data_IF_170004398379
#
_entry.id   IF_170004398379
#
_cell.length_a   1.000
_cell.length_b   1.000
_cell.length_c   1.000
_cell.angle_alpha   90.00
_cell.angle_beta   90.00
_cell.angle_gamma   90.00
#
_symmetry.space_group_name_H-M   'P 1'
#
loop_
_entity.id
_entity.type
_entity.pdbx_description
1 polymer ?
#
# COMPACT_ATOMS: atom_id res chain seq x y z
N UNK A 1 -2.32 10.44 -16.04
CA UNK A 1 -3.46 10.42 -16.66
C UNK A 1 -4.87 11.05 -16.42
N UNK A 2 -4.96 11.23 -14.45
CA UNK A 2 -5.87 12.32 -14.18
C UNK A 2 -5.12 13.74 -14.31
N UNK A 3 -3.99 13.91 -13.91
CA UNK A 3 -3.08 15.23 -13.59
C UNK A 3 -2.95 15.90 -14.85
N UNK A 4 -2.76 15.02 -15.92
CA UNK A 4 -2.48 15.29 -17.73
C UNK A 4 -4.30 16.20 -18.18
N UNK A 5 -5.09 15.02 -17.64
CA UNK A 5 -6.10 15.66 -17.61
C UNK A 5 -6.84 16.91 -17.42
N UNK A 6 -6.27 17.41 -15.99
CA UNK A 6 -6.50 18.72 -15.07
C UNK A 6 -5.52 20.03 -16.26
N UNK A 7 -4.22 19.19 -15.93
CA UNK A 7 -3.37 20.27 -16.82
C UNK A 7 -4.08 20.80 -18.32
N UNK A 8 -4.68 19.81 -19.25
CA UNK A 8 -5.21 19.84 -20.14
C UNK A 8 -6.97 21.35 -20.34
N UNK A 9 -7.37 20.55 -19.12
CA UNK A 9 -8.65 21.40 -19.08
C UNK A 9 -7.68 23.17 -18.06
N UNK A 10 -6.85 23.29 -17.49
CA UNK A 10 -6.49 24.50 -17.49
C UNK A 10 -5.77 25.27 -18.76
N UNK A 11 -5.17 24.54 -19.42
CA UNK A 11 -5.00 24.90 -20.66
C UNK A 11 -6.25 25.38 -22.09
N UNK A 12 -7.22 24.48 -21.57
CA UNK A 12 -8.48 25.18 -22.21
C UNK A 12 -9.35 26.14 -21.65
N UNK A 13 -8.91 26.88 -20.36
CA UNK A 13 -9.86 27.77 -19.81
C UNK A 13 -9.89 29.46 -20.26
N UNK A 14 -8.78 29.27 -21.27
CA UNK A 14 -8.41 29.91 -22.49
C UNK A 14 -9.93 30.35 -23.72
N UNK A 15 -10.01 29.38 -23.97
CA UNK A 15 -10.98 28.68 -25.40
C UNK A 15 -11.92 29.14 -25.70
N UNK A 16 -12.49 30.00 -25.10
CA UNK A 16 -13.80 30.71 -25.94
C UNK A 16 -13.20 32.38 -26.01
N UNK A 17 -12.35 32.09 -25.38
CA UNK A 17 -11.62 34.36 -25.42
C UNK A 17 -11.14 34.22 -26.64
N UNK A 18 -10.47 33.44 -27.27
CA UNK A 18 -9.84 32.56 -28.51
C UNK A 18 -10.59 32.49 -29.23
N UNK A 19 -11.70 31.83 -29.27
CA UNK A 19 -12.50 31.74 -30.35
C UNK A 19 -13.32 32.93 -30.41
N UNK A 20 -13.87 34.23 -29.27
CA UNK A 20 -14.42 35.11 -29.66
C UNK A 20 -12.81 36.50 -30.76
N UNK A 21 -11.94 36.17 -29.89
CA UNK A 21 -11.05 37.01 -30.68
C UNK A 21 -11.01 36.25 -32.34
N UNK A 22 -11.28 35.28 -32.65
CA UNK A 22 -11.61 34.35 -34.06
C UNK A 22 -12.84 34.93 -35.17
N UNK A 23 -13.68 34.94 -33.93
CA UNK A 23 -14.55 35.98 -34.38
C UNK A 23 -14.52 37.20 -35.06
N UNK A 24 -14.19 37.47 -34.39
CA UNK A 24 -13.83 39.50 -34.19
C UNK A 24 -12.70 39.74 -35.44
N UNK A 25 -11.80 38.84 -35.66
CA UNK A 25 -10.83 38.81 -36.29
C UNK A 25 -11.30 38.73 -37.92
N UNK A 26 -12.62 37.71 -38.17
CA UNK A 26 -13.37 36.94 -39.37
C UNK A 26 -14.13 38.47 -39.73
N UNK A 27 -14.66 38.73 -38.90
CA UNK A 27 -15.59 40.16 -39.31
C UNK A 27 -14.90 40.98 -39.90
N UNK A 28 -13.69 41.54 -39.35
CA UNK A 28 -12.44 42.47 -39.96
C UNK A 28 -11.86 41.80 -41.25
N UNK A 29 -11.61 40.80 -41.29
CA UNK A 29 -10.89 40.63 -42.40
C UNK A 29 -12.13 40.24 -43.76
N UNK A 30 -13.62 40.04 -43.35
CA UNK A 30 -14.43 40.08 -44.21
C UNK A 30 -15.10 41.51 -44.60
N UNK A 31 -14.55 42.67 -43.85
CA UNK A 31 -14.81 43.90 -44.06
C UNK A 31 -13.58 44.40 -45.19
N UNK A 32 -12.49 44.40 -45.13
CA UNK A 32 -11.19 44.42 -45.78
C UNK A 32 -11.52 44.06 -47.02
N UNK A 33 -11.43 42.95 -47.19
CA UNK A 33 -11.92 41.88 -48.32
C UNK A 33 -13.29 42.70 -49.20
N UNK A 34 -14.47 43.32 -48.58
CA UNK A 34 -15.48 44.08 -49.60
C UNK A 34 -14.88 44.86 -50.56
N UNK A 35 -13.52 45.47 -50.29
CA UNK A 35 -13.28 46.38 -51.05
C UNK A 35 -12.38 45.78 -52.27
N UNK A 36 -12.24 44.38 -52.95
CA UNK A 36 -11.88 44.05 -54.00
C UNK A 36 -11.74 42.46 -53.97
N UNK A 37 -12.23 41.89 -55.27
CA UNK A 37 -12.42 40.46 -55.95
C UNK A 37 -11.08 39.73 -55.45
N UNK A 38 -10.40 40.17 -56.05
CA UNK A 38 -9.00 39.75 -55.97
C UNK A 38 -8.16 39.38 -54.07
N UNK A 39 -8.68 40.16 -53.39
CA UNK A 39 -8.23 39.87 -52.07
C UNK A 39 -9.26 39.09 -51.61
N UNK A 40 -10.53 39.08 -52.13
CA UNK A 40 -11.62 37.83 -51.59
C UNK A 40 -10.87 36.07 -51.82
N UNK A 41 -10.56 35.85 -53.19
CA UNK A 41 -10.42 35.05 -53.68
C UNK A 41 -8.34 34.39 -52.59
N UNK A 42 -7.75 35.18 -52.98
CA UNK A 42 -6.33 34.84 -51.93
C UNK A 42 -6.68 34.41 -50.38
N UNK A 43 -7.60 35.63 -50.15
CA UNK A 43 -8.08 35.30 -48.37
C UNK A 43 -8.40 33.99 -48.19
N UNK A 44 -9.89 33.33 -49.21
CA UNK A 44 -10.05 32.15 -49.11
C UNK A 44 -9.21 31.01 -49.34
N UNK A 45 -8.48 31.11 -50.63
CA UNK A 45 -7.10 30.21 -50.60
C UNK A 45 -6.14 30.26 -49.65
N UNK A 46 -6.11 31.04 -48.83
CA UNK A 46 -5.34 31.27 -47.40
C UNK A 46 -5.50 30.40 -46.02
N UNK A 47 -7.30 30.37 -46.28
CA UNK A 47 -8.42 29.97 -45.29
C UNK A 47 -8.02 28.16 -45.36
N UNK A 48 -8.14 27.65 -46.72
CA UNK A 48 -8.54 26.59 -47.07
C UNK A 48 -6.83 25.99 -46.34
N UNK A 49 -5.76 26.44 -47.11
CA UNK A 49 -4.26 25.86 -46.75
C UNK A 49 -4.04 26.44 -45.38
N UNK A 50 -4.88 27.04 -44.51
CA UNK A 50 -4.66 27.17 -42.74
C UNK A 50 -5.37 26.23 -42.01
N UNK A 51 -6.40 26.09 -42.71
CA UNK A 51 -7.16 25.05 -41.82
C UNK A 51 -6.65 23.41 -42.57
N UNK A 52 -6.12 23.69 -43.66
CA UNK A 52 -5.31 21.88 -44.16
C UNK A 52 -4.05 21.89 -43.20
N UNK A 53 -2.84 23.19 -42.68
CA UNK A 53 -1.73 23.42 -41.89
C UNK A 53 -2.19 22.92 -40.50
N UNK A 54 -3.07 23.64 -40.34
CA UNK A 54 -3.72 22.87 -38.44
C UNK A 54 -4.13 21.54 -38.31
N UNK A 55 -4.64 21.37 -39.20
CA UNK A 55 -5.13 19.43 -39.23
C UNK A 55 -3.43 18.58 -39.69
N UNK A 56 -3.20 18.82 -40.23
CA UNK A 56 -1.75 18.49 -40.00
C UNK A 56 -0.66 18.20 -38.69
N UNK A 57 -1.01 20.06 -38.57
CA UNK A 57 -0.07 19.87 -36.93
C UNK A 57 -0.76 19.20 -36.02
N UNK A 58 -2.05 19.11 -35.96
CA UNK A 58 -3.01 17.75 -35.00
C UNK A 58 -2.49 16.71 -35.48
N UNK A 59 -2.30 16.22 -36.72
CA UNK A 59 -1.92 15.06 -36.99
C UNK A 59 -0.46 14.57 -36.67
N UNK A 60 0.83 15.57 -36.68
CA UNK A 60 1.99 16.04 -36.33
C UNK A 60 2.39 15.35 -34.46
N UNK A 61 1.58 16.27 -33.54
CA UNK A 61 1.45 16.45 -32.67
C UNK A 61 0.79 15.36 -31.58
N UNK A 62 -0.22 14.26 -32.52
CA UNK A 62 -0.59 13.24 -31.93
C UNK A 62 0.21 11.75 -32.28
N UNK A 63 0.83 11.94 -33.32
CA UNK A 63 1.59 10.95 -34.20
C UNK A 63 3.40 11.13 -32.99
N UNK A 64 3.32 12.11 -32.26
CA UNK A 64 4.59 12.72 -31.67
C UNK A 64 4.43 11.81 -30.47
N UNK A 65 3.12 12.31 -29.80
CA UNK A 65 2.72 11.53 -28.64
C UNK A 65 2.81 9.93 -28.57
N UNK A 66 1.68 9.65 -29.59
CA UNK A 66 2.06 7.83 -29.88
C UNK A 66 3.35 7.32 -29.73
N UNK A 67 4.55 8.12 -30.71
CA UNK A 67 5.75 7.61 -30.39
C UNK A 67 6.92 7.67 -29.21
N UNK A 68 6.62 8.57 -28.08
CA UNK A 68 7.13 8.99 -27.30
C UNK A 68 6.42 7.50 -26.16
N UNK A 69 5.33 7.53 -26.01
CA UNK A 69 3.92 6.35 -25.32
C UNK A 69 4.96 5.11 -25.96
N UNK A 70 4.79 4.86 -26.99
CA UNK A 70 5.49 3.41 -27.89
C UNK A 70 6.67 2.78 -27.11
N UNK A 71 7.39 4.13 -27.30
CA UNK A 71 8.97 3.81 -27.26
C UNK A 71 8.65 3.60 -25.60
N UNK A 72 8.26 4.24 -24.74
CA UNK A 72 8.24 4.03 -23.16
C UNK A 72 7.22 2.68 -23.25
N UNK A 73 6.74 2.17 -23.50
CA UNK A 73 6.26 0.66 -23.59
C UNK A 73 7.17 -0.34 -23.62
N UNK A 74 8.35 -0.34 -25.11
CA UNK A 74 9.51 -0.84 -25.26
C UNK A 74 10.04 -0.93 -24.57
N UNK A 75 10.49 0.43 -23.84
CA UNK A 75 11.87 0.62 -22.57
C UNK A 75 11.33 -0.33 -21.57
N UNK A 76 10.06 -0.48 -20.84
CA UNK A 76 9.75 -1.00 -19.66
C UNK A 76 9.88 -2.38 -20.05
N UNK A 77 9.16 -2.80 -21.60
CA UNK A 77 9.99 -4.27 -21.66
C UNK A 77 11.08 -4.82 -21.85
N UNK A 78 11.95 -3.81 -22.15
CA UNK A 78 13.23 -4.04 -22.27
C UNK A 78 14.51 -4.07 -20.88
N UNK A 79 13.60 -3.19 -20.16
CA UNK A 79 14.15 -3.37 -18.23
C UNK A 79 13.90 -4.34 -17.68
N UNK A 80 11.92 -5.43 -18.10
CA UNK A 80 12.08 -6.22 -17.38
C UNK A 80 13.18 -7.58 -18.24
N UNK A 81 13.56 -7.66 -19.88
CA UNK A 81 14.14 -8.35 -20.00
C UNK A 81 15.66 -8.43 -19.49
N UNK A 82 15.82 -7.54 -19.06
CA UNK A 82 17.68 -6.97 -18.43
C UNK A 82 18.24 -7.99 -17.26
N UNK A 83 16.92 -7.74 -16.76
CA UNK A 83 17.00 -8.62 -15.29
C UNK A 83 16.50 -10.19 -15.56
N UNK A 84 15.61 -10.56 -16.60
CA UNK A 84 14.90 -11.62 -16.75
C UNK A 84 14.40 -11.97 -15.39
N UNK A 85 14.11 -13.93 -15.75
CA UNK A 85 13.06 -14.54 -14.85
C UNK A 85 13.86 -15.39 -13.76
N UNK A 86 15.25 -15.24 -13.56
CA UNK A 86 15.82 -16.38 -13.09
C UNK A 86 15.53 -16.82 -11.56
N UNK A 87 15.64 -17.91 -11.62
CA UNK A 87 15.10 -18.69 -10.45
C UNK A 87 16.75 -19.17 -9.84
N UNK A 88 17.22 -19.57 -8.66
CA UNK A 88 18.20 -20.09 -8.03
C UNK A 88 18.09 -21.31 -7.92
N UNK A 89 19.17 -22.55 -8.41
CA UNK A 89 19.36 -23.45 -9.23
C UNK A 89 18.88 -24.35 -7.39
N UNK A 90 18.49 -25.76 -8.00
CA UNK A 90 18.02 -26.59 -7.25
C UNK A 90 19.14 -26.85 -6.14
N UNK A 91 19.16 -26.76 -4.58
CA UNK A 91 20.58 -27.05 -3.80
C UNK A 91 20.32 -28.60 -3.48
N UNK A 92 21.56 -29.23 -3.93
CA UNK A 92 22.02 -30.36 -3.76
C UNK A 92 21.51 -31.28 -2.43
N UNK A 93 21.40 -30.63 -1.25
CA UNK A 93 20.87 -31.13 -0.10
C UNK A 93 19.31 -31.05 -0.36
N UNK A 94 18.67 -30.58 -1.22
CA UNK A 94 17.20 -30.95 -1.26
C UNK A 94 16.59 -31.84 -1.62
N UNK A 95 17.25 -33.07 -2.21
CA UNK A 95 17.19 -34.32 -2.74
C UNK A 95 17.04 -34.38 -4.54
N UNK A 96 17.17 -35.05 -5.26
CA UNK A 96 17.41 -35.13 -6.28
C UNK A 96 16.31 -35.04 -7.41
N UNK A 97 15.21 -34.32 -6.92
CA UNK A 97 14.01 -34.34 -8.05
C UNK A 97 13.89 -32.56 -7.79
N UNK A 98 13.80 -31.89 -9.08
CA UNK A 98 13.89 -30.37 -8.71
C UNK A 98 13.00 -30.24 -8.86
N UNK A 99 11.89 -29.48 -7.71
CA UNK A 99 10.48 -28.99 -7.75
C UNK A 99 10.21 -27.70 -8.17
N UNK A 100 11.49 -26.70 -8.97
CA UNK A 100 11.09 -25.83 -9.21
C UNK A 100 11.64 -25.70 -11.21
N UNK A 101 11.95 -26.90 -11.52
CA UNK A 101 11.50 -27.09 -12.89
C UNK A 101 10.43 -26.94 -13.43
N UNK A 102 9.00 -27.55 -13.25
CA UNK A 102 8.07 -26.66 -13.79
C UNK A 102 7.64 -25.12 -13.87
N UNK A 103 8.04 -24.34 -12.92
CA UNK A 103 8.12 -22.94 -12.81
C UNK A 103 9.64 -22.62 -13.55
N UNK A 104 10.49 -23.43 -13.94
CA UNK A 104 11.47 -22.48 -14.42
C UNK A 104 11.14 -22.46 -16.12
N UNK A 105 10.51 -23.75 -16.22
CA UNK A 105 9.98 -23.99 -17.68
C UNK A 105 9.10 -23.13 -17.92
N UNK A 106 7.83 -22.68 -17.28
CA UNK A 106 7.02 -21.16 -17.81
C UNK A 106 7.01 -20.16 -17.49
N UNK A 107 8.81 -19.53 -16.67
CA UNK A 107 9.85 -18.31 -16.82
C UNK A 107 10.09 -18.05 -18.33
N UNK A 108 10.78 -18.83 -18.80
CA UNK A 108 11.98 -19.08 -19.93
C UNK A 108 10.42 -19.31 -20.98
N UNK A 109 9.49 -19.61 -21.31
CA UNK A 109 8.35 -19.34 -21.67
C UNK A 109 7.78 -17.77 -21.39
N UNK A 110 7.71 -17.20 -20.57
CA UNK A 110 7.55 -15.48 -19.97
C UNK A 110 8.78 -14.71 -21.13
N UNK A 111 9.90 -15.39 -21.05
CA UNK A 111 10.86 -14.37 -21.42
C UNK A 111 11.05 -14.46 -23.10
N UNK A 112 10.06 -15.63 -23.73
CA UNK A 112 10.04 -15.85 -25.05
C UNK A 112 9.00 -14.75 -25.33
N UNK A 113 7.77 -14.91 -24.79
CA UNK A 113 6.50 -13.74 -24.96
C UNK A 113 7.26 -12.06 -24.79
N UNK A 114 8.04 -11.84 -23.90
CA UNK A 114 8.77 -10.57 -23.84
C UNK A 114 9.61 -10.14 -24.84
N UNK A 115 10.31 -11.20 -25.73
CA UNK A 115 10.99 -11.13 -26.28
C UNK A 115 10.22 -10.87 -28.17
N UNK A 116 9.21 -11.59 -28.01
CA UNK A 116 7.86 -11.37 -28.62
C UNK A 116 7.54 -9.74 -29.14
N UNK A 117 6.63 -9.24 -27.71
CA UNK A 117 6.27 -8.29 -27.75
C UNK A 117 7.18 -7.23 -27.72
N UNK A 118 8.64 -7.26 -27.61
CA UNK A 118 9.72 -6.31 -27.65
C UNK A 118 9.69 -5.95 -28.82
N UNK A 119 9.60 -6.65 -30.03
CA UNK A 119 10.26 -6.99 -31.86
C UNK A 119 8.97 -6.32 -31.81
N UNK A 120 7.51 -6.43 -31.35
CA UNK A 120 6.49 -6.11 -32.01
C UNK A 120 5.86 -4.65 -31.95
N UNK A 121 6.47 -4.35 -30.45
CA UNK A 121 6.49 -2.76 -29.76
C UNK A 121 8.02 -2.07 -31.13
N UNK A 122 9.06 -2.66 -31.02
CA UNK A 122 9.87 -1.78 -31.96
C UNK A 122 9.50 -1.47 -33.34
N UNK A 123 9.01 -2.83 -34.16
CA UNK A 123 7.76 -2.77 -35.83
C UNK A 123 6.44 -1.46 -34.94
N UNK A 124 5.85 -1.38 -34.40
CA UNK A 124 5.06 -0.21 -34.04
C UNK A 124 5.42 1.22 -34.01
N UNK A 125 6.67 1.07 -33.41
CA UNK A 125 7.70 2.58 -33.34
C UNK A 125 7.95 3.09 -34.68
N UNK A 126 8.58 1.78 -35.47
CA UNK A 126 9.01 2.13 -36.95
C UNK A 126 7.83 2.46 -37.71
N UNK A 127 6.48 1.96 -37.33
CA UNK A 127 5.10 2.01 -38.23
C UNK A 127 4.99 3.53 -37.96
N UNK A 128 5.03 3.94 -37.17
CA UNK A 128 5.37 5.52 -36.44
C UNK A 128 5.69 6.18 -36.87
N UNK A 129 7.22 6.20 -37.04
CA UNK A 129 8.05 7.20 -37.47
C UNK A 129 7.78 7.34 -38.85
N UNK A 130 7.62 6.36 -39.46
CA UNK A 130 6.93 6.20 -41.08
C UNK A 130 6.01 7.43 -40.62
N UNK A 131 4.97 7.16 -40.33
CA UNK A 131 3.85 8.39 -40.25
C UNK A 131 3.92 9.45 -39.91
N UNK A 132 5.11 9.60 -39.20
CA UNK A 132 5.32 10.68 -38.93
C UNK A 132 6.13 11.59 -39.97
N UNK A 133 7.15 11.02 -40.45
CA UNK A 133 7.98 11.72 -41.73
C UNK A 133 6.78 11.94 -43.23
N UNK A 134 5.73 11.31 -43.47
CA UNK A 134 4.53 11.08 -44.32
C UNK A 134 3.99 12.65 -43.83
N UNK A 135 3.40 12.79 -42.55
CA UNK A 135 3.11 14.17 -42.37
C UNK A 135 3.91 15.32 -42.44
N UNK A 136 5.46 15.26 -42.24
CA UNK A 136 6.27 16.38 -42.53
C UNK A 136 6.27 16.41 -43.97
N UNK A 137 6.55 15.69 -44.24
CA UNK A 137 6.15 15.63 -46.16
C UNK A 137 4.99 16.22 -46.88
N UNK A 138 4.20 16.04 -46.54
CA UNK A 138 3.03 16.64 -46.69
C UNK A 138 2.22 18.44 -46.40
N UNK A 139 3.44 18.25 -45.12
CA UNK A 139 3.43 19.97 -44.44
C UNK A 139 4.27 20.92 -45.14
N UNK A 140 5.36 20.46 -45.62
CA UNK A 140 6.37 21.23 -46.23
C UNK A 140 5.88 22.22 -47.26
N UNK A 141 4.80 21.46 -48.71
CA UNK A 141 4.80 22.14 -49.49
C UNK A 141 3.80 23.43 -49.19
N UNK A 142 2.23 22.93 -48.49
CA UNK A 142 1.54 23.85 -47.75
C UNK A 142 1.87 25.30 -47.36
N UNK A 143 2.90 24.92 -46.26
CA UNK A 143 3.82 26.12 -45.66
C UNK A 143 4.02 27.15 -46.72
N UNK A 144 4.97 26.76 -48.17
CA UNK A 144 6.04 27.24 -48.60
C UNK A 144 4.55 28.19 -49.70
N UNK A 145 3.40 27.38 -50.16
CA UNK A 145 2.46 28.36 -50.94
C UNK A 145 1.52 29.41 -50.32
N UNK A 146 1.09 28.59 -48.51
CA UNK A 146 0.72 30.03 -47.41
C UNK A 146 1.19 30.81 -47.47
N UNK A 147 3.02 30.83 -47.53
CA UNK A 147 4.26 32.18 -47.35
C UNK A 147 4.06 32.60 -48.62
N UNK A 148 3.84 32.21 -49.96
CA UNK A 148 3.71 32.72 -51.26
C UNK A 148 2.64 33.79 -51.40
N UNK A 149 1.31 33.19 -51.12
CA UNK A 149 0.11 33.65 -50.82
C UNK A 149 -0.42 35.03 -50.07
N UNK A 150 0.78 34.70 -49.12
CA UNK A 150 0.88 36.18 -48.14
C UNK A 150 1.82 37.07 -48.46
N UNK A 151 2.68 37.16 -49.18
CA UNK A 151 3.41 38.31 -50.05
C UNK A 151 2.63 38.70 -50.90
N UNK A 152 1.83 38.18 -51.49
CA UNK A 152 0.92 38.29 -52.91
C UNK A 152 -0.30 39.33 -52.22
N UNK A 153 -1.01 38.95 -51.20
CA UNK A 153 -1.98 39.67 -50.46
C UNK A 153 -1.09 41.07 -49.57
N UNK A 154 -0.26 41.36 -49.11
CA UNK A 154 0.55 42.17 -48.96
C UNK A 154 1.10 43.17 -49.70
N UNK A 155 1.50 43.00 -51.14
CA UNK A 155 1.27 43.78 -52.22
C UNK A 155 0.23 44.31 -52.79
N UNK A 156 -0.95 43.44 -52.39
CA UNK A 156 -2.29 44.41 -52.82
C UNK A 156 -2.78 45.33 -52.02
N UNK A 157 -2.43 45.06 -50.46
CA UNK A 157 -2.94 45.70 -49.70
C UNK A 157 -1.65 45.80 -48.46
N UNK A 158 -1.62 47.18 -48.49
CA UNK A 158 -0.57 46.84 -47.04
C UNK A 158 -1.75 46.72 -45.26
N UNK A 159 -0.27 45.90 -44.60
CA UNK A 159 -1.44 45.22 -43.32
C UNK A 159 -2.21 44.25 -43.88
N UNK A 160 -2.69 43.87 -45.02
CA UNK A 160 -3.24 43.09 -45.40
C UNK A 160 -3.15 41.65 -44.67
N UNK A 161 -1.51 41.19 -45.27
CA UNK A 161 -0.87 39.98 -44.94
C UNK A 161 -0.22 39.50 -43.57
N UNK A 162 -0.33 40.71 -42.89
CA UNK A 162 -0.21 40.43 -41.32
C UNK A 162 -1.50 39.91 -40.72
N UNK A 163 -2.96 40.74 -41.16
CA UNK A 163 -4.21 40.39 -40.83
C UNK A 163 -4.70 39.18 -41.39
N UNK A 164 -4.17 38.37 -42.35
CA UNK A 164 -4.20 37.17 -42.79
C UNK A 164 -3.16 35.71 -41.65
N UNK A 165 -2.17 36.57 -41.41
CA UNK A 165 -1.31 35.27 -40.51
C UNK A 165 -2.32 35.74 -39.38
N UNK A 166 -2.81 36.68 -39.13
CA UNK A 166 -3.46 36.30 -37.41
C UNK A 166 -4.53 35.43 -37.66
N UNK A 167 -4.91 35.46 -38.60
CA UNK A 167 -6.32 34.55 -38.97
C UNK A 167 -6.33 33.11 -38.78
N UNK A 168 -4.88 32.87 -39.93
CA UNK A 168 -4.35 31.50 -39.61
C UNK A 168 -3.63 30.82 -38.82
N UNK A 169 -2.97 31.91 -37.49
CA UNK A 169 -2.86 31.42 -36.19
C UNK A 169 -4.02 31.37 -35.56
N UNK A 170 -5.20 31.94 -35.39
CA UNK A 170 -6.08 32.20 -34.46
C UNK A 170 -7.14 30.74 -34.71
N UNK A 171 -7.07 30.52 -36.44
CA UNK A 171 -7.83 29.14 -36.97
C UNK A 171 -6.74 27.53 -36.15
N UNK A 172 -6.11 28.27 -36.51
CA UNK A 172 -4.85 27.36 -36.03
C UNK A 172 -4.94 26.69 -34.51
N UNK A 173 -5.07 27.85 -33.94
CA UNK A 173 -5.47 28.22 -32.09
C UNK A 173 -6.56 27.30 -31.95
N UNK A 174 -7.29 27.45 -32.65
CA UNK A 174 -9.01 26.87 -32.22
C UNK A 174 -8.74 25.34 -32.37
N UNK A 175 -8.71 24.83 -33.44
CA UNK A 175 -8.21 23.73 -33.89
C UNK A 175 -7.41 22.93 -33.23
N UNK A 176 -6.09 23.45 -32.19
CA UNK A 176 -5.10 23.09 -31.18
C UNK A 176 -6.30 22.44 -30.22
N UNK A 177 -6.94 23.50 -29.89
CA UNK A 177 -8.19 23.53 -28.42
C UNK A 177 -8.80 22.29 -28.78
N UNK A 178 -9.09 22.02 -29.88
CA UNK A 178 -10.47 20.95 -30.27
C UNK A 178 -9.89 19.79 -30.21
N UNK A 179 -8.68 19.55 -30.64
CA UNK A 179 -7.94 18.30 -30.62
C UNK A 179 -7.27 18.14 -28.98
N UNK A 180 -6.65 18.91 -27.82
CA UNK A 180 -6.78 19.11 -26.73
C UNK A 180 -8.00 18.75 -26.27
N UNK A 181 -9.32 19.11 -26.16
CA UNK A 181 -10.73 18.74 -25.73
C UNK A 181 -10.78 17.33 -26.10
N UNK A 182 -11.01 16.65 -27.39
CA UNK A 182 -10.63 15.30 -27.22
C UNK A 182 -9.48 14.83 -26.47
N UNK A 183 -8.59 14.44 -26.98
CA UNK A 183 -7.15 14.00 -26.10
C UNK A 183 -7.83 13.91 -24.47
N UNK A 184 -8.14 15.15 -23.43
CA UNK A 184 -8.79 15.08 -22.70
C UNK A 184 -9.81 14.11 -22.69
N UNK A 185 -10.78 13.97 -23.03
CA UNK A 185 -12.03 13.06 -22.93
C UNK A 185 -11.25 11.54 -23.18
N UNK A 186 -10.50 11.59 -24.03
CA UNK A 186 -9.74 9.98 -24.31
C UNK A 186 -8.95 9.78 -22.75
N UNK A 187 -8.17 10.33 -22.11
CA UNK A 187 -7.53 10.28 -21.58
C UNK A 187 -8.53 10.32 -19.93
N UNK A 188 -9.77 10.94 -19.85
CA UNK A 188 -10.07 10.52 -18.49
C UNK A 188 -11.10 8.88 -18.84
N UNK A 189 -11.29 8.55 -20.04
CA UNK A 189 -11.40 6.94 -20.05
C UNK A 189 -11.00 6.27 -20.61
N UNK A 190 -9.77 6.46 -20.66
CA UNK A 190 -8.58 5.32 -19.96
C UNK A 190 -8.52 5.28 -18.78
N UNK A 191 -8.11 6.44 -18.13
CA UNK A 191 -7.68 6.67 -16.38
C UNK A 191 -9.46 5.60 -16.19
N UNK A 192 -10.60 5.78 -16.30
CA UNK A 192 -11.62 5.20 -15.60
C UNK A 192 -11.53 3.55 -15.71
N UNK A 193 -11.09 3.55 -17.13
CA UNK A 193 -10.96 1.89 -17.11
C UNK A 193 -9.63 1.10 -15.81
N UNK A 194 -8.38 2.22 -16.07
CA UNK A 194 -7.46 1.72 -14.77
C UNK A 194 -8.15 1.55 -13.71
N UNK A 195 -8.58 2.49 -13.28
CA UNK A 195 -9.11 2.53 -12.12
C UNK A 195 -10.61 1.57 -11.90
N UNK A 196 -11.17 1.16 -12.67
CA UNK A 196 -11.70 -0.15 -12.82
C UNK A 196 -11.02 -0.95 -12.58
N UNK A 197 -10.28 -1.77 -13.23
CA UNK A 197 -9.27 -2.28 -13.23
C UNK A 197 -8.64 -2.55 -11.67
N UNK A 198 -8.00 -1.76 -11.23
CA UNK A 198 -7.51 -1.38 -9.91
C UNK A 198 -8.71 -1.66 -8.75
N UNK A 199 -10.03 -1.18 -8.79
CA UNK A 199 -10.99 -1.70 -7.77
C UNK A 199 -11.35 -2.99 -7.44
N UNK A 200 -11.19 -3.45 -8.56
CA UNK A 200 -11.71 -5.05 -8.41
C UNK A 200 -10.33 -6.20 -7.72
N UNK A 201 -9.03 -5.75 -8.31
CA UNK A 201 -7.60 -5.97 -7.33
C UNK A 201 -8.13 -5.89 -6.19
N UNK A 202 -8.31 -3.96 -5.35
CA UNK A 202 -8.32 -3.58 -4.48
C UNK A 202 -9.43 -4.79 -3.84
N UNK A 203 -10.45 -4.69 -4.15
CA UNK A 203 -11.92 -6.01 -3.85
C UNK A 203 -11.16 -7.48 -3.14
N UNK A 204 -10.85 -7.67 -4.14
CA UNK A 204 -10.00 -8.89 -3.93
C UNK A 204 -9.16 -9.03 -2.83
N UNK A 205 -8.15 -7.84 -2.53
CA UNK A 205 -7.56 -7.62 -1.09
C UNK A 205 -8.24 -7.56 -0.41
N UNK A 206 -9.11 -6.33 -0.77
CA UNK A 206 -10.42 -6.26 0.99
C UNK A 206 -10.69 -7.73 1.25
N UNK A 207 -11.33 -8.13 0.31
CA UNK A 207 -11.87 -9.81 0.84
C UNK A 207 -10.34 -10.61 1.71
N UNK A 208 -9.51 -10.79 1.10
CA UNK A 208 -8.41 -11.73 2.02
C UNK A 208 -7.83 -10.98 3.26
N UNK A 209 -8.15 -9.48 3.06
CA UNK A 209 -7.94 -8.86 4.67
C UNK A 209 -9.09 -9.09 5.58
N UNK A 210 -10.59 -9.25 5.10
CA UNK A 210 -11.24 -9.62 5.82
C UNK A 210 -11.21 -10.48 6.56
N UNK A 211 -11.40 -11.78 5.34
CA UNK A 211 -11.18 -13.02 6.06
C UNK A 211 -9.88 -13.73 7.04
N UNK A 212 -9.21 -12.46 6.88
CA UNK A 212 -7.87 -12.75 7.94
C UNK A 212 -8.25 -12.30 9.04
N UNK A 213 -8.78 -11.35 9.13
CA UNK A 213 -9.22 -10.71 10.32
C UNK A 213 -10.34 -11.48 11.21
N UNK A 214 -11.17 -11.71 10.50
CA UNK A 214 -12.38 -12.72 10.65
C UNK A 214 -11.62 -14.49 11.75
N UNK A 215 -10.60 -15.02 10.81
CA UNK A 215 -9.74 -16.00 11.50
C UNK A 215 -8.93 -15.50 12.74
N UNK A 216 -8.12 -13.94 12.60
CA UNK A 216 -7.53 -13.63 14.19
C UNK A 216 -8.94 -13.41 14.94
N UNK A 217 -10.00 -13.09 14.62
CA UNK A 217 -10.83 -12.93 15.71
C UNK A 217 -11.39 -14.37 16.18
N UNK A 218 -11.60 -15.36 15.40
CA UNK A 218 -11.70 -17.01 15.74
C UNK A 218 -10.60 -17.19 16.82
N UNK A 219 -9.64 -16.92 16.41
CA UNK A 219 -8.19 -17.18 17.42
C UNK A 219 -8.73 -16.70 18.66
N UNK A 220 -9.06 -15.18 18.73
CA UNK A 220 -8.67 -14.47 19.85
C UNK A 220 -10.22 -14.59 20.72
N UNK A 221 -11.48 -15.59 20.14
CA UNK A 221 -12.10 -16.11 21.04
C UNK A 221 -11.89 -17.30 21.60
N UNK A 222 -11.02 -18.21 20.70
CA UNK A 222 -10.81 -19.33 21.20
C UNK A 222 -9.81 -19.01 22.63
N UNK A 223 -9.12 -18.36 22.40
CA UNK A 223 -7.64 -17.71 23.41
C UNK A 223 -8.67 -17.52 24.80
N UNK A 224 -9.18 -16.37 24.48
CA UNK A 224 -10.59 -16.04 25.71
C UNK A 224 -11.11 -17.00 25.92
N UNK A 225 -11.63 -18.09 25.65
CA UNK A 225 -12.32 -18.84 26.15
C UNK A 225 -11.57 -20.19 26.88
N UNK A 226 -10.64 -20.18 26.48
CA UNK A 226 -9.06 -21.30 27.19
C UNK A 226 -8.69 -21.02 28.05
N UNK A 227 -8.47 -19.32 28.47
CA UNK A 227 -7.71 -18.83 29.90
C UNK A 227 -9.04 -18.03 30.52
N UNK A 228 -10.46 -18.44 29.90
CA UNK A 228 -11.43 -17.52 30.98
C UNK A 228 -11.62 -18.12 32.57
N UNK A 229 -11.76 -16.98 33.58
CA UNK A 229 -12.18 -16.03 33.35
C UNK A 229 -11.15 -15.02 33.40
N UNK A 230 -9.94 -15.48 33.92
CA UNK A 230 -8.60 -14.40 34.05
C UNK A 230 -7.79 -13.65 32.88
N UNK A 231 -7.82 -14.24 31.50
CA UNK A 231 -7.32 -13.44 30.30
C UNK A 231 -8.96 -13.46 29.14
N UNK A 232 -8.56 -12.03 28.89
CA UNK A 232 -9.59 -12.07 27.88
C UNK A 232 -8.51 -10.81 26.86
N UNK A 233 -8.56 -11.99 25.70
CA UNK A 233 -8.31 -11.19 23.85
C UNK A 233 -9.03 -10.64 23.30
N UNK A 234 -8.95 -9.18 22.33
CA UNK A 234 -9.90 -8.79 21.63
C UNK A 234 -8.59 -8.31 20.32
N UNK A 235 -9.77 -8.61 19.28
CA UNK A 235 -8.80 -8.06 18.10
C UNK A 235 -9.81 -6.80 17.34
N UNK A 236 -8.88 -5.70 17.53
CA UNK A 236 -9.70 -4.18 16.59
C UNK A 236 -9.18 -4.53 15.28
N UNK A 237 -10.07 -4.44 14.30
CA UNK A 237 -9.85 -4.20 13.02
C UNK A 237 -9.37 -3.02 12.20
N UNK A 238 -8.37 -3.35 11.58
CA UNK A 238 -7.30 -1.99 11.17
C UNK A 238 -7.22 -1.25 11.53
N UNK A 239 -6.46 -1.35 12.88
CA UNK A 239 -6.69 -0.58 13.92
C UNK A 239 -4.35 0.22 14.30
N UNK A 240 -3.91 -0.59 13.20
CA UNK A 240 -2.68 -0.13 13.00
C UNK A 240 -2.19 1.11 12.09
N UNK A 241 -2.66 2.05 13.08
CA UNK A 241 -2.77 3.51 11.71
C UNK A 241 -1.15 4.31 12.03
N UNK A 242 -0.36 3.13 12.29
CA UNK A 242 1.06 4.53 12.18
C UNK A 242 1.76 4.83 10.85
N UNK A 243 1.62 3.55 10.09
CA UNK A 243 2.39 3.63 8.20
C UNK A 243 1.58 4.57 7.66
N UNK A 244 0.00 4.40 8.01
CA UNK A 244 -0.84 5.18 7.06
C UNK A 244 -0.85 6.93 7.81
N UNK A 245 -0.26 7.21 8.62
CA UNK A 245 -0.01 8.66 9.46
C UNK A 245 0.58 8.85 9.05
N UNK A 246 2.03 8.25 8.83
CA UNK A 246 3.35 8.79 8.45
C UNK A 246 3.26 9.13 6.91
N UNK A 247 2.69 8.06 6.19
CA UNK A 247 2.15 8.36 5.04
C UNK A 247 1.52 9.41 4.49
N UNK A 248 0.51 10.00 5.18
CA UNK A 248 -0.41 11.50 4.96
C UNK A 248 0.07 12.36 5.53
N UNK A 249 1.22 12.30 6.34
CA UNK A 249 2.03 13.37 7.17
C UNK A 249 3.10 13.76 6.11
N UNK A 250 3.77 12.96 5.49
CA UNK A 250 4.83 12.72 4.34
C UNK A 250 4.43 13.54 3.15
N UNK A 251 3.06 12.70 2.49
CA UNK A 251 2.12 13.63 1.63
C UNK A 251 2.00 15.25 1.76
N UNK A 252 1.28 15.34 2.84
CA UNK A 252 1.03 16.96 3.22
C UNK A 252 2.03 18.18 3.88
N UNK A 253 3.27 17.49 3.65
CA UNK A 253 4.31 18.20 3.92
C UNK A 253 4.90 19.04 3.05
N UNK A 254 5.16 20.72 3.34
CA UNK A 254 5.26 21.80 2.89
C UNK A 254 3.80 22.44 2.17
N UNK A 255 2.51 21.99 2.04
CA UNK A 255 1.06 22.78 2.17
C UNK A 255 0.97 23.39 3.18
N UNK A 256 1.41 24.09 4.09
CA UNK A 256 1.27 25.13 5.35
C UNK A 256 -0.16 24.71 6.31
N UNK A 257 -0.54 23.75 5.88
CA UNK A 257 -1.49 22.72 7.34
C UNK A 257 -1.08 22.22 8.26
N UNK A 258 -1.77 21.79 8.89
CA UNK A 258 -1.22 21.69 10.33
C UNK A 258 -1.56 19.81 10.35
N UNK A 259 -0.76 19.35 9.46
CA UNK A 259 -0.54 17.82 9.28
C UNK A 259 -0.33 16.89 10.10
N UNK A 260 0.10 16.96 11.53
CA UNK A 260 0.56 16.52 12.66
C UNK A 260 -0.77 16.06 13.14
N UNK A 261 -1.52 17.34 13.00
CA UNK A 261 -3.27 17.09 13.78
C UNK A 261 -3.84 16.35 12.92
N UNK A 262 -3.75 16.68 11.48
CA UNK A 262 -4.96 16.25 10.42
C UNK A 262 -4.57 14.80 10.14
N UNK A 263 -3.11 14.19 10.08
CA UNK A 263 -3.34 13.08 9.33
C UNK A 263 -3.98 11.65 10.34
N UNK A 264 -3.68 12.04 11.85
CA UNK A 264 -4.16 11.00 12.64
C UNK A 264 -5.99 11.05 12.48
N UNK A 265 -6.39 12.15 12.40
CA UNK A 265 -7.55 12.36 12.63
C UNK A 265 -8.45 11.82 11.12
N UNK A 266 -7.51 12.12 9.66
CA UNK A 266 -7.55 11.36 8.64
C UNK A 266 -7.45 9.63 8.42
N UNK A 267 -6.40 9.10 9.20
CA UNK A 267 -6.31 7.77 9.71
C UNK A 267 -7.62 7.39 10.08
N UNK A 268 -7.34 7.67 11.54
CA UNK A 268 -8.71 7.29 12.34
C UNK A 268 -10.25 7.21 11.79
N UNK A 269 -10.46 7.85 10.55
CA UNK A 269 -11.99 7.99 10.08
C UNK A 269 -12.74 7.26 8.63
N UNK A 270 -11.16 7.00 7.99
CA UNK A 270 -11.54 6.46 6.50
C UNK A 270 -9.82 5.45 6.47
N UNK A 271 -10.04 4.23 5.03
CA UNK A 271 -9.12 3.56 5.03
C UNK A 271 -8.23 4.39 4.05
N UNK A 272 -6.99 3.80 3.50
CA UNK A 272 -6.12 4.58 2.61
C UNK A 272 -7.02 4.48 1.27
N UNK A 273 -7.46 3.06 1.02
CA UNK A 273 -8.54 2.98 -0.21
C UNK A 273 -9.67 4.46 -0.20
N UNK A 274 -10.31 4.19 0.57
CA UNK A 274 -11.40 5.51 0.82
C UNK A 274 -10.73 7.37 0.53
N UNK A 275 -9.93 7.57 1.29
CA UNK A 275 -8.68 8.79 1.06
C UNK A 275 -8.65 9.15 -0.33
N UNK A 276 -8.02 7.62 -1.01
CA UNK A 276 -7.20 8.23 -2.27
C UNK A 276 -8.87 8.07 -3.49
N UNK A 277 -9.20 7.57 -3.38
CA UNK A 277 -10.64 7.31 -4.01
C UNK A 277 -11.57 8.91 -4.30
N UNK A 278 -11.63 9.40 -2.87
CA UNK A 278 -12.44 10.88 -2.66
C UNK A 278 -10.99 11.68 -2.90
N UNK A 279 -9.96 11.84 -3.06
CA UNK A 279 -8.94 12.61 -3.77
C UNK A 279 -8.79 12.54 -5.38
N UNK A 280 -8.79 11.20 -5.89
CA UNK A 280 -8.81 11.33 -7.11
C UNK A 280 -10.40 11.67 -8.16
N UNK A 281 -11.35 11.32 -7.01
CA UNK A 281 -13.07 11.65 -7.59
C UNK A 281 -13.06 12.98 -7.49
N UNK A 282 -12.42 13.90 -6.39
CA UNK A 282 -12.02 15.04 -6.36
C UNK A 282 -13.84 14.92 -5.17
N UNK A 283 -13.87 14.23 -4.54
CA UNK A 283 -15.34 14.17 -3.34
C UNK A 283 -14.37 15.10 -1.61
N UNK A 284 -14.29 15.95 -1.78
CA UNK A 284 -14.37 17.31 -0.90
C UNK A 284 -15.22 16.85 -0.25
N UNK A 285 -16.31 16.56 -0.43
CA UNK A 285 -17.59 16.62 0.89
C UNK A 285 -17.03 15.66 1.85
N UNK A 286 -17.05 14.44 0.92
CA UNK A 286 -16.86 13.26 1.88
C UNK A 286 -15.33 13.36 2.73
N UNK A 287 -14.37 13.75 2.91
CA UNK A 287 -13.08 14.43 3.16
C UNK A 287 -13.78 15.41 4.39
N UNK A 288 -14.16 16.39 3.85
CA UNK A 288 -14.72 17.03 5.17
C UNK A 288 -15.97 16.44 6.30
N UNK A 289 -16.61 15.84 5.39
CA UNK A 289 -17.80 15.40 6.35
C UNK A 289 -17.22 13.88 7.53
N UNK A 290 -16.32 13.06 6.98
CA UNK A 290 -15.61 11.92 7.36
C UNK A 290 -14.52 12.01 8.73
N UNK A 291 -14.09 13.55 8.09
CA UNK A 291 -12.46 13.76 9.10
C UNK A 291 -13.03 14.84 10.13
N UNK A 292 -14.46 15.31 9.99
CA UNK A 292 -15.16 16.25 10.54
C UNK A 292 -14.13 17.78 10.72
N UNK A 293 -13.63 18.02 9.51
CA UNK A 293 -12.82 19.09 9.05
C UNK A 293 -13.55 20.34 8.54
N UNK A 294 -13.19 21.67 8.16
CA UNK A 294 -14.13 22.40 7.37
C UNK A 294 -13.98 21.79 5.81
N UNK A 295 -14.91 22.49 4.65
CA UNK A 295 -14.62 22.07 3.19
C UNK A 295 -13.09 22.80 2.62
N UNK A 296 -12.95 23.88 3.16
CA UNK A 296 -11.57 24.69 2.70
C UNK A 296 -10.62 24.08 3.13
N UNK A 297 -10.31 22.93 4.31
CA UNK A 297 -9.40 22.39 4.48
C UNK A 297 -8.98 20.91 3.83
N UNK A 298 -10.22 20.38 3.74
CA UNK A 298 -10.57 19.14 2.82
C UNK A 298 -10.17 19.45 1.31
N UNK A 299 -10.69 20.74 0.53
CA UNK A 299 -9.97 21.13 -0.64
C UNK A 299 -8.36 21.04 -0.44
N UNK A 300 -8.21 21.50 0.06
CA UNK A 300 -6.61 21.98 0.38
C UNK A 300 -5.45 20.72 0.49
N UNK A 301 -6.56 19.37 1.59
CA UNK A 301 -5.83 17.92 1.83
C UNK A 301 -5.98 17.69 0.14
N UNK A 302 -6.83 17.50 -0.84
CA UNK A 302 -7.16 16.81 -1.78
C UNK A 302 -6.49 17.11 -2.66
N UNK A 303 -6.10 18.29 -3.18
CA UNK A 303 -5.17 19.40 -4.05
C UNK A 303 -3.95 18.82 -3.53
N UNK A 304 -3.31 19.01 -2.28
CA UNK A 304 -2.17 18.90 -2.24
C UNK A 304 -1.86 17.07 -2.41
N UNK A 305 -2.71 16.30 -2.23
CA UNK A 305 -2.59 15.07 -2.20
C UNK A 305 -2.62 14.33 -3.81
N UNK A 306 -3.55 15.13 -4.65
CA UNK A 306 -3.35 14.76 -5.74
C UNK A 306 -2.37 15.51 -6.59
N UNK A 307 -1.64 16.41 -6.18
CA UNK A 307 -0.24 17.06 -6.41
C UNK A 307 1.18 16.10 -6.21
N UNK A 308 0.69 15.31 -5.00
CA UNK A 308 1.74 14.83 -4.49
C UNK A 308 2.46 13.36 -5.17
N UNK A 309 1.03 13.20 -5.21
CA UNK A 309 0.83 11.54 -5.50
C UNK A 309 0.01 10.12 -4.36
N UNK A 310 -1.12 9.72 -4.96
CA UNK A 310 -1.56 9.03 -4.10
C UNK A 310 -1.09 7.14 -4.02
N UNK A 311 -0.19 6.98 -4.89
CA UNK A 311 0.67 5.65 -4.91
C UNK A 311 0.79 5.19 -3.70
N UNK A 312 1.76 6.34 -3.11
CA UNK A 312 2.46 5.69 -1.52
C UNK A 312 1.17 5.13 -0.73
N UNK A 313 -0.06 5.97 -0.79
CA UNK A 313 -1.37 5.88 0.34
C UNK A 313 -1.63 4.29 -0.04
N UNK A 314 -2.06 4.40 -1.52
CA UNK A 314 -3.16 3.11 -1.65
C UNK A 314 -3.16 1.87 -1.66
N UNK A 315 -1.56 1.64 -1.42
CA UNK A 315 -0.99 0.13 -1.06
C UNK A 315 -0.94 -0.10 0.96
N UNK A 316 -1.10 0.81 1.38
CA UNK A 316 -0.57 0.84 3.18
C UNK A 316 -1.75 -0.17 3.42
N UNK A 317 -1.20 -1.55 3.98
CA UNK A 317 -2.42 -2.22 5.09
C UNK A 317 -2.31 -1.84 6.45
N UNK A 318 -3.58 -1.28 6.50
CA UNK A 318 -3.99 -1.20 7.83
C UNK A 318 -4.25 -2.69 8.48
N UNK A 319 -3.61 -3.12 9.62
CA UNK A 319 -3.47 -4.29 10.04
C UNK A 319 -4.40 -4.10 11.78
N UNK A 320 -4.64 -5.29 11.67
CA UNK A 320 -5.57 -5.97 13.12
C UNK A 320 -4.42 -5.59 14.60
N UNK A 321 -5.18 -4.96 15.65
CA UNK A 321 -4.22 -4.94 16.67
C UNK A 321 -5.17 -5.81 17.66
N UNK A 322 -4.00 -6.46 18.26
CA UNK A 322 -4.84 -7.14 19.49
C UNK A 322 -4.46 -6.47 20.91
N UNK A 323 -5.24 -6.35 21.96
CA UNK A 323 -5.86 -6.23 23.06
C UNK A 323 -6.14 -7.02 24.06
N UNK A 324 -4.58 -6.72 24.97
CA UNK A 324 -5.28 -8.11 25.87
C UNK A 324 -5.62 -7.39 26.93
N UNK A 325 -6.12 -8.11 27.73
CA UNK A 325 -7.01 -7.69 29.60
C UNK A 325 -6.87 -8.70 30.15
N UNK A 326 -6.59 -8.21 32.15
CA UNK A 326 -6.41 -8.84 32.36
C UNK A 326 -7.91 -8.93 33.61
N UNK A 327 -8.39 -10.08 33.96
CA UNK A 327 -9.11 -9.92 35.54
C UNK A 327 -8.27 -9.31 36.68
N UNK A 328 -8.52 -8.53 37.49
CA UNK A 328 -8.40 -7.93 38.39
C UNK A 328 -9.06 -7.93 39.57
N UNK A 329 -9.41 -8.56 40.30
CA UNK A 329 -10.61 -8.65 41.37
C UNK A 329 -11.92 -9.11 40.55
N UNK A 330 -12.60 -7.64 40.03
CA UNK A 330 -13.98 -7.50 39.37
C UNK A 330 -13.51 -6.70 38.08
N UNK A 331 -12.25 -6.01 37.84
CA UNK A 331 -12.37 -5.36 36.68
C UNK A 331 -11.43 -6.03 35.60
N UNK A 332 -11.41 -5.70 34.49
CA UNK A 332 -10.55 -6.13 33.22
C UNK A 332 -9.76 -4.80 33.06
N UNK A 333 -8.31 -4.67 33.41
CA UNK A 333 -7.24 -4.13 33.07
C UNK A 333 -6.61 -4.07 31.76
N UNK A 334 -6.87 -2.84 30.80
CA UNK A 334 -5.69 -3.38 29.57
C UNK A 334 -4.21 -3.33 29.73
N UNK A 335 -3.67 -4.27 29.17
CA UNK A 335 -1.98 -4.55 28.61
C UNK A 335 -1.32 -3.24 29.45
N UNK A 336 -1.71 -2.04 29.26
CA UNK A 336 -0.76 -0.88 29.58
C UNK A 336 -1.00 -0.23 31.38
N UNK A 337 -1.90 -0.74 31.82
CA UNK A 337 -2.40 -0.93 33.24
C UNK A 337 -1.98 -1.63 33.83
N UNK A 338 -1.43 -2.90 33.29
CA UNK A 338 -0.94 -4.39 34.13
C UNK A 338 0.94 -3.53 34.88
N UNK A 339 1.04 -3.89 35.90
CA UNK A 339 1.80 -4.42 36.69
C UNK A 339 3.09 -5.09 35.79
N UNK A 340 4.41 -5.12 36.00
CA UNK A 340 4.99 -5.93 35.15
C UNK A 340 4.83 -7.27 35.63
N UNK A 341 4.52 -8.07 36.35
CA UNK A 341 4.17 -9.20 36.95
C UNK A 341 3.03 -9.84 36.36
N UNK A 342 2.01 -8.84 36.36
CA UNK A 342 0.51 -8.90 35.93
C UNK A 342 0.70 -8.96 33.96
N UNK A 343 1.68 -8.16 33.08
CA UNK A 343 1.65 -8.52 32.11
C UNK A 343 2.64 -9.65 31.59
N UNK A 344 3.11 -9.95 32.25
CA UNK A 344 4.22 -11.90 31.98
C UNK A 344 3.23 -12.96 32.61
N UNK A 345 2.36 -12.38 33.55
CA UNK A 345 1.02 -13.85 33.55
C UNK A 345 0.60 -13.30 32.09
N UNK A 346 -0.30 -12.67 31.37
CA UNK A 346 -0.98 -12.32 30.19
C UNK A 346 -0.31 -13.30 29.25
N UNK A 347 0.55 -12.69 28.85
CA UNK A 347 1.73 -13.14 27.51
C UNK A 347 1.83 -14.96 27.72
N UNK A 348 2.70 -14.94 29.25
CA UNK A 348 2.76 -16.73 29.57
C UNK A 348 1.76 -17.66 29.51
N UNK A 349 0.48 -17.16 29.49
CA UNK A 349 -0.51 -17.68 29.63
C UNK A 349 -1.09 -17.83 27.59
N UNK A 350 -0.83 -17.15 26.99
CA UNK A 350 -1.40 -16.87 25.66
C UNK A 350 -0.19 -17.62 25.05
N UNK A 351 0.95 -18.00 25.34
CA UNK A 351 1.84 -18.41 24.78
C UNK A 351 2.04 -19.95 24.85
N UNK A 352 1.13 -20.55 26.43
CA UNK A 352 0.79 -21.83 26.34
C UNK A 352 0.01 -22.56 26.10
N UNK A 353 -0.54 -21.72 25.29
CA UNK A 353 -1.94 -22.27 24.52
C UNK A 353 -1.66 -22.48 23.16
N UNK A 354 -0.36 -22.20 22.92
CA UNK A 354 -0.07 -22.86 21.64
C UNK A 354 0.48 -24.53 21.54
N UNK A 355 -0.28 -25.44 21.08
CA UNK A 355 -0.41 -26.73 21.03
C UNK A 355 0.95 -27.21 20.19
N UNK A 356 1.54 -26.85 19.37
CA UNK A 356 2.89 -27.76 18.20
C UNK A 356 3.85 -27.05 18.54
N UNK A 357 4.41 -25.96 19.62
CA UNK A 357 5.93 -25.46 19.73
C UNK A 357 6.41 -25.79 20.65
N UNK A 358 7.82 -25.78 20.76
CA UNK A 358 8.77 -25.74 21.52
C UNK A 358 8.88 -24.25 22.64
N UNK A 359 8.48 -24.43 24.22
CA UNK A 359 8.39 -23.32 24.93
C UNK A 359 9.60 -23.13 25.66
N UNK A 360 10.89 -22.88 25.38
CA UNK A 360 11.75 -22.91 26.89
C UNK A 360 11.30 -21.57 27.30
N UNK A 361 11.25 -21.39 28.80
CA UNK A 361 11.07 -20.46 29.90
C UNK A 361 11.88 -20.52 30.90
N UNK A 362 12.65 -19.50 30.98
CA UNK A 362 13.75 -19.30 32.00
C UNK A 362 12.83 -18.60 33.12
N UNK A 363 13.02 -18.92 34.51
CA UNK A 363 12.49 -18.85 35.67
C UNK A 363 11.23 -17.91 35.74
N UNK A 364 10.08 -18.46 35.02
CA UNK A 364 9.01 -18.05 35.06
C UNK A 364 8.22 -17.04 36.79
N UNK A 365 9.06 -17.70 37.70
CA UNK A 365 8.54 -17.23 38.72
C UNK A 365 9.16 -15.57 39.21
N UNK A 366 10.06 -15.01 38.87
CA UNK A 366 10.88 -14.11 39.22
C UNK A 366 9.62 -12.73 38.91
N UNK A 367 8.76 -13.24 38.23
CA UNK A 367 7.41 -11.81 38.21
C UNK A 367 6.55 -12.18 38.65
N UNK A 368 6.06 -13.60 39.24
CA UNK A 368 4.99 -14.26 39.24
C UNK A 368 4.75 -14.24 40.69
N UNK A 369 3.76 -13.81 41.37
CA UNK A 369 3.30 -14.71 42.98
C UNK A 369 3.20 -16.04 42.54
N UNK A 370 3.17 -16.84 44.02
CA UNK A 370 3.21 -17.56 43.56
C UNK A 370 1.48 -18.71 43.62
N UNK A 371 0.25 -17.54 44.28
CA UNK A 371 -1.35 -17.59 43.88
C UNK A 371 -1.20 -18.06 42.68
N UNK A 372 -0.44 -17.15 41.56
CA UNK A 372 -0.58 -17.29 39.85
C UNK A 372 0.22 -18.57 39.45
N UNK A 373 1.00 -18.97 40.33
CA UNK A 373 1.98 -20.06 39.77
C UNK A 373 1.06 -21.22 40.34
N UNK A 374 0.61 -21.46 40.92
CA UNK A 374 -0.37 -22.56 42.01
C UNK A 374 -1.50 -22.66 40.63
N UNK A 375 -2.02 -21.14 40.58
CA UNK A 375 -3.72 -21.53 40.36
C UNK A 375 -3.69 -21.53 38.43
N UNK A 376 -3.04 -20.48 38.07
CA UNK A 376 -3.02 -20.28 36.47
C UNK A 376 -2.01 -20.57 35.90
N UNK A 377 -0.44 -20.64 36.10
CA UNK A 377 0.41 -21.37 35.34
C UNK A 377 0.59 -22.81 35.17
N UNK A 378 0.48 -23.34 36.43
CA UNK A 378 -0.09 -24.96 36.72
C UNK A 378 -1.01 -25.29 35.76
N UNK A 379 -2.54 -24.73 35.89
CA UNK A 379 -3.06 -25.05 35.04
C UNK A 379 -3.04 -24.96 33.61
N UNK A 380 -2.57 -23.98 32.72
CA UNK A 380 -2.00 -23.76 31.73
C UNK A 380 -0.98 -25.05 31.17
N UNK A 381 0.12 -24.93 32.29
CA UNK A 381 1.02 -26.14 31.86
C UNK A 381 0.41 -28.02 31.72
N UNK A 382 -0.80 -27.97 32.91
CA UNK A 382 -1.64 -29.26 32.53
C UNK A 382 -2.13 -29.65 31.27
N UNK A 383 -2.83 -28.29 30.91
CA UNK A 383 -4.14 -28.28 30.00
C UNK A 383 -3.11 -27.95 28.25
N UNK A 384 -2.22 -28.03 28.29
CA UNK A 384 -1.13 -27.89 26.96
C UNK A 384 -0.96 -29.40 26.58
N UNK A 385 -1.39 -29.48 25.18
CA UNK A 385 -0.72 -30.15 24.09
C UNK A 385 -0.14 -31.22 24.24
N UNK A 386 0.09 -32.58 24.59
CA UNK A 386 1.09 -33.27 24.50
C UNK A 386 2.38 -33.43 23.41
N UNK A 387 1.56 -32.73 22.37
CA UNK A 387 2.77 -32.56 20.96
C UNK A 387 3.51 -31.50 21.12
N UNK A 388 3.73 -30.66 22.26
CA UNK A 388 4.34 -29.65 22.60
C UNK A 388 5.33 -29.77 23.59
N UNK A 389 6.67 -29.33 23.39
CA UNK A 389 7.44 -29.63 24.12
C UNK A 389 7.73 -28.25 25.21
N UNK A 390 7.74 -28.28 26.82
CA UNK A 390 7.86 -27.39 27.88
C UNK A 390 9.06 -27.62 28.58
N UNK A 391 9.90 -26.93 28.48
CA UNK A 391 11.08 -26.64 29.41
C UNK A 391 11.48 -25.43 29.83
N UNK A 392 11.46 -25.69 31.30
CA UNK A 392 11.58 -24.89 32.37
C UNK A 392 12.42 -24.65 33.39
N UNK A 393 13.26 -23.28 33.11
CA UNK A 393 14.27 -23.12 34.31
C UNK A 393 14.03 -22.32 35.72
N UNK A 394 14.11 -23.17 36.72
CA UNK A 394 13.36 -22.69 37.59
C UNK A 394 13.66 -22.85 39.45
N UNK A 395 13.81 -21.96 40.34
CA UNK A 395 13.97 -22.57 41.57
C UNK A 395 12.36 -22.06 42.61
N UNK A 396 11.40 -22.14 41.75
CA UNK A 396 10.33 -22.77 42.42
C UNK A 396 10.20 -23.92 42.56
N UNK A 397 9.89 -24.99 43.63
CA UNK A 397 9.58 -26.53 43.92
C UNK A 397 8.30 -26.66 43.53
N UNK A 398 7.43 -25.76 43.65
CA UNK A 398 5.69 -25.50 43.06
C UNK A 398 5.78 -26.23 41.54
N UNK A 399 6.61 -25.65 40.69
CA UNK A 399 6.67 -25.88 39.29
C UNK A 399 6.61 -27.45 38.64
N UNK A 400 7.27 -27.96 38.97
CA UNK A 400 7.52 -29.15 38.73
C UNK A 400 7.08 -30.31 39.51
N UNK A 401 6.65 -29.97 40.58
CA UNK A 401 5.95 -30.81 41.38
C UNK A 401 4.58 -30.84 40.81
N UNK A 402 3.59 -29.74 41.01
CA UNK A 402 2.35 -29.29 40.76
C UNK A 402 1.86 -29.24 39.49
N UNK A 403 3.01 -29.13 38.25
CA UNK A 403 2.95 -29.20 36.87
C UNK A 403 3.16 -30.94 36.22
N UNK A 404 3.54 -31.84 37.37
CA UNK A 404 3.72 -33.09 36.96
C UNK A 404 5.32 -32.73 35.52
N UNK A 405 5.98 -32.72 35.91
CA UNK A 405 7.50 -32.63 34.93
C UNK A 405 7.72 -34.06 34.92
N UNK A 406 7.48 -34.09 33.58
CA UNK A 406 8.25 -35.74 32.95
C UNK A 406 9.55 -36.00 33.54
N UNK A 407 10.55 -34.90 33.51
CA UNK A 407 11.89 -34.91 33.89
C UNK A 407 12.05 -34.08 34.41
N UNK A 408 12.92 -34.32 35.51
CA UNK A 408 13.65 -33.37 36.24
C UNK A 408 15.21 -33.58 35.69
N UNK A 409 15.81 -32.11 35.88
CA UNK A 409 17.39 -31.80 35.19
C UNK A 409 17.45 -31.31 36.50
N UNK A 410 18.80 -31.71 37.04
CA UNK A 410 19.28 -30.64 38.32
C UNK A 410 20.74 -30.38 37.97
N UNK A 411 21.25 -29.10 37.73
CA UNK A 411 22.00 -28.53 37.18
C UNK A 411 22.98 -28.40 38.46
N UNK A 412 24.54 -27.70 38.90
CA UNK A 412 24.91 -27.78 39.74
C UNK A 412 26.54 -26.89 38.74
N UNK A 413 27.17 -25.54 39.65
CA UNK A 413 27.95 -25.41 38.92
C UNK A 413 29.24 -25.52 40.16
N UNK A 414 30.36 -25.12 39.15
CA UNK A 414 31.89 -25.09 40.21
C UNK A 414 32.44 -23.43 40.20
N UNK A 415 31.54 -22.66 39.54
CA UNK A 415 32.18 -21.47 39.38
C UNK A 415 32.73 -21.11 38.62
N UNK A 416 33.38 -22.50 37.73
CA UNK A 416 33.62 -22.05 36.17
C UNK A 416 32.85 -22.78 34.89
N UNK A 417 31.84 -23.84 35.21
CA UNK A 417 31.27 -24.35 34.20
C UNK A 417 29.95 -24.88 35.15
N UNK A 418 28.98 -24.67 34.41
CA UNK A 418 27.56 -25.73 34.81
C UNK A 418 27.84 -27.06 34.50
N UNK A 419 27.19 -28.29 35.12
CA UNK A 419 26.94 -29.19 35.04
C UNK A 419 26.14 -30.13 35.41
N UNK A 420 25.70 -31.19 34.49
CA UNK A 420 24.29 -32.01 35.11
C UNK A 420 24.54 -32.88 36.14
N UNK A 421 24.32 -32.65 37.49
CA UNK A 421 23.95 -34.03 38.51
C UNK A 421 23.39 -34.78 38.19
N UNK A 422 21.87 -34.91 37.64
CA UNK A 422 21.12 -36.18 37.30
C UNK A 422 19.88 -35.68 36.27
N UNK A 423 19.48 -36.34 35.85
CA UNK A 423 18.26 -36.23 34.65
C UNK A 423 17.26 -37.20 34.67
N UNK A 424 16.66 -37.02 35.96
CA UNK A 424 15.39 -38.46 35.86
C UNK A 424 13.89 -37.87 35.78
N UNK A 425 13.21 -38.96 36.06
CA UNK A 425 12.01 -38.58 36.18
C UNK A 425 11.32 -38.07 37.75
N UNK A 426 9.95 -37.05 38.03
CA UNK A 426 10.10 -36.46 38.89
C UNK A 426 9.63 -37.52 40.11
N UNK A 427 9.77 -38.58 39.94
CA UNK A 427 9.43 -39.43 41.07
C UNK A 427 10.23 -40.41 41.57
N UNK A 428 11.69 -40.02 41.15
CA UNK A 428 12.86 -40.79 41.31
C UNK A 428 13.30 -40.21 42.36
N UNK A 429 14.07 -40.99 43.73
CA UNK A 429 14.62 -41.12 44.74
C UNK A 429 15.46 -39.42 44.41
N UNK A 430 16.29 -39.18 43.60
CA UNK A 430 17.57 -38.02 43.01
C UNK A 430 16.58 -36.62 43.17
N UNK A 431 15.65 -36.96 42.14
CA UNK A 431 15.04 -35.83 41.86
C UNK A 431 13.96 -34.95 43.03
N UNK A 432 13.49 -35.79 43.74
CA UNK A 432 12.52 -35.92 44.83
C UNK A 432 13.78 -34.94 46.01
N UNK A 433 14.99 -35.58 46.03
CA UNK A 433 15.96 -34.88 46.91
C UNK A 433 16.04 -33.95 46.57
N UNK A 434 16.80 -33.67 45.50
CA UNK A 434 16.96 -32.52 44.71
C UNK A 434 15.56 -31.24 44.93
N UNK A 435 14.38 -31.58 44.54
CA UNK A 435 13.71 -30.40 44.77
C UNK A 435 12.88 -30.29 46.46
N UNK A 436 13.60 -31.25 46.80
CA UNK A 436 12.81 -31.21 48.69
C UNK A 436 14.39 -29.88 49.60
N UNK A 437 15.35 -30.10 48.65
CA UNK A 437 16.52 -29.37 48.93
C UNK A 437 16.40 -27.59 48.89
N UNK A 438 15.58 -27.75 47.73
CA UNK A 438 15.22 -25.83 47.07
C UNK A 438 14.32 -25.57 47.98
N UNK A 439 13.18 -26.63 48.50
CA UNK A 439 12.40 -25.81 49.47
C UNK A 439 12.56 -25.27 50.75
N UNK A 440 12.53 -23.91 50.50
CA UNK A 440 12.26 -22.70 51.30
C UNK A 440 12.31 -23.55 53.38
N UNK A 441 12.93 -23.84 54.08
CA UNK A 441 12.90 -24.41 55.51
C UNK A 441 13.10 -26.02 55.26
N UNK A 442 13.54 -26.58 53.89
CA UNK A 442 13.62 -27.82 53.61
C UNK A 442 12.40 -29.01 54.48
N UNK A 443 12.25 -30.17 54.31
CA UNK A 443 12.01 -31.54 54.60
C UNK A 443 11.27 -31.34 56.35
N UNK A 444 11.57 -30.75 56.98
CA UNK A 444 11.12 -30.02 58.66
C UNK A 444 10.76 -29.05 58.22
N UNK A 445 11.01 -28.14 57.87
CA UNK A 445 9.63 -27.01 57.43
C UNK A 445 8.41 -27.13 56.83
N UNK A 446 8.46 -28.41 56.03
CA UNK A 446 6.98 -29.06 55.39
C UNK A 446 6.81 -29.61 55.62
N UNK A 447 7.07 -30.78 57.19
CA UNK A 447 6.61 -31.35 58.43
C UNK A 447 5.77 -30.31 59.28
N UNK A 448 6.85 -29.62 59.77
CA UNK A 448 6.11 -28.53 60.81
C UNK A 448 4.82 -27.91 60.47
N UNK A 449 4.66 -27.31 58.46
CA UNK A 449 3.79 -27.13 58.26
C UNK A 449 2.59 -27.66 57.96
N UNK A 450 2.67 -29.10 57.48
CA UNK A 450 1.71 -29.97 57.66
C UNK A 450 1.20 -30.58 58.70
N UNK A 451 1.65 -30.52 59.82
CA UNK A 451 1.07 -30.76 60.99
C UNK A 451 0.51 -29.85 61.41
N UNK A 452 0.70 -28.57 61.49
CA UNK A 452 -0.18 -27.32 62.30
C UNK A 452 -1.08 -27.30 60.89
N UNK A 453 -1.45 -27.97 59.81
CA UNK A 453 -2.59 -27.83 58.77
C UNK A 453 -3.30 -29.02 59.55
N UNK A 454 -2.28 -30.17 59.75
CA UNK A 454 -3.76 -31.27 59.76
C UNK A 454 -4.33 -30.93 61.30
N UNK A 455 -3.46 -30.34 62.44
CA UNK A 455 -4.07 -29.99 63.78
C UNK A 455 -5.34 -28.85 63.55
N UNK A 456 -5.04 -27.91 62.50
CA UNK A 456 -6.35 -26.82 62.52
C UNK A 456 -7.02 -27.13 61.52
N UNK A 457 -7.14 -27.86 60.45
CA UNK A 457 -7.66 -28.02 59.40
C UNK A 457 -8.76 -29.16 60.24
N UNK A 458 -9.91 -28.68 60.93
CA UNK A 458 -11.06 -28.86 61.02
C UNK A 458 -12.07 -28.98 59.92
N UNK A 459 -11.82 -29.44 59.20
CA UNK A 459 -13.21 -29.85 58.67
C UNK A 459 -12.68 -31.24 57.24
#
# INVERSE_FOLDING_TARGET
MLREADEIAERLGGADSVRAELTRAEARAAEMSKTSQQLDQKQKQLDELAAQGAVLAVRADALRRALEAATGYRDGVAESQLFGFGLDEWPATGGTTDLLSPARAKLTQAEKHLDEAHTLLTAAIADIETAVKAVEREKAPLEEQARTIRRDVEGLKEGAGAAARQLANLREQVTQLDALKALRLQKIERAGRVQKQRSTVLDELDQQREERSAERQRVAQMLTNSLAPSVRVKIRQAAQLGEFIAAITNALRGSGLRYNELAPALASTMTPRELVEAVENANTAFISKTAKISGDRALRIATQLRTGGTEALIGIGLDDLADFELLDHADFKAMDELSVGQRCTVVLSILLQNPDRILIVDQPEDHLDNAFIAGTLIGAIRNRSSQGQLIFSTHNANIPVLGEAARVIRLESNGKRGFVLHAEPLDHPKSVAAITSIMEGGNEAFQKRASFYRRFSNE
#
